data_IF_079378833937
#
_entry.id   IF_079378833937
#
_cell.length_a   1.000
_cell.length_b   1.000
_cell.length_c   1.000
_cell.angle_alpha   90.00
_cell.angle_beta   90.00
_cell.angle_gamma   90.00
#
_symmetry.space_group_name_H-M   'P 1'
#
loop_
_entity.id
_entity.type
_entity.pdbx_description
1 polymer ?
2 non-polymer ?
3 water ?
#
# COMPACT_ATOMS: atom_id res chain seq x y z
N UNK A 1 16.33 21.81 16.26
CA UNK A 1 16.13 20.62 15.28
C UNK A 1 15.75 19.39 16.10
N UNK A 2 15.39 18.35 15.35
CA UNK A 2 14.96 17.10 15.94
C UNK A 2 15.76 16.02 15.27
N UNK A 3 16.07 14.95 16.01
CA UNK A 3 16.66 13.76 15.34
C UNK A 3 15.66 12.62 15.34
N UNK A 4 15.47 12.04 14.14
CA UNK A 4 14.62 10.84 14.04
C UNK A 4 15.42 9.68 13.51
N UNK A 5 14.87 8.45 13.65
CA UNK A 5 15.45 7.28 12.98
C UNK A 5 14.42 6.83 11.94
N UNK A 6 14.90 6.82 10.74
CA UNK A 6 13.99 6.42 9.59
C UNK A 6 14.03 4.88 9.42
N UNK A 7 13.27 4.43 8.42
CA UNK A 7 13.08 2.98 8.23
C UNK A 7 14.24 2.27 7.46
N UNK A 8 15.33 3.01 7.16
CA UNK A 8 16.57 2.41 6.76
C UNK A 8 17.54 2.48 7.98
N UNK A 9 16.99 2.80 9.18
CA UNK A 9 17.82 2.93 10.44
C UNK A 9 18.88 4.07 10.33
N UNK A 10 18.52 5.04 9.50
CA UNK A 10 19.33 6.26 9.38
C UNK A 10 18.91 7.26 10.40
N UNK A 11 19.89 7.85 11.12
CA UNK A 11 19.57 8.97 12.03
C UNK A 11 19.54 10.23 11.14
N UNK A 12 18.45 10.98 11.23
CA UNK A 12 18.21 12.15 10.39
C UNK A 12 17.83 13.35 11.26
N UNK A 13 18.56 14.41 10.97
CA UNK A 13 18.23 15.70 11.67
C UNK A 13 17.33 16.54 10.84
N UNK A 14 16.20 16.95 11.42
CA UNK A 14 15.21 17.74 10.61
C UNK A 14 14.86 19.00 11.39
N UNK A 15 14.29 19.98 10.71
CA UNK A 15 13.81 21.16 11.42
C UNK A 15 12.71 20.82 12.45
N UNK A 16 12.55 21.72 13.41
CA UNK A 16 11.51 21.52 14.36
C UNK A 16 10.08 21.55 13.78
N UNK A 17 9.89 22.26 12.70
CA UNK A 17 8.59 22.28 12.01
C UNK A 17 8.88 22.02 10.56
N UNK A 18 7.92 21.29 9.96
CA UNK A 18 7.97 21.03 8.51
C UNK A 18 6.74 21.67 7.80
N UNK A 19 7.08 22.42 6.77
CA UNK A 19 6.01 23.05 5.98
C UNK A 19 6.20 22.90 4.46
N UNK A 20 7.40 22.40 4.10
CA UNK A 20 7.80 22.27 2.67
C UNK A 20 8.37 20.89 2.32
N UNK A 21 7.59 19.84 2.64
CA UNK A 21 8.13 18.50 2.48
C UNK A 21 7.94 18.12 1.00
N UNK A 22 8.83 17.27 0.52
CA UNK A 22 8.58 16.74 -0.85
C UNK A 22 8.40 15.23 -0.63
N UNK A 23 7.33 14.66 -1.17
CA UNK A 23 7.02 13.28 -0.82
C UNK A 23 7.13 12.37 -2.06
N UNK A 24 8.28 11.67 -2.15
CA UNK A 24 8.60 10.88 -3.38
C UNK A 24 8.20 9.41 -3.31
N UNK A 25 7.11 9.14 -2.62
CA UNK A 25 6.61 7.77 -2.40
C UNK A 25 5.11 7.92 -2.22
N UNK A 26 4.24 7.19 -3.01
CA UNK A 26 2.80 7.23 -2.92
C UNK A 26 2.22 6.70 -1.59
N UNK A 27 2.93 5.74 -1.00
CA UNK A 27 2.43 5.16 0.27
C UNK A 27 2.49 6.21 1.35
N UNK A 28 3.65 6.84 1.46
CA UNK A 28 3.74 7.92 2.47
C UNK A 28 2.76 9.07 2.10
N UNK A 29 2.58 9.42 0.81
CA UNK A 29 1.66 10.47 0.42
C UNK A 29 0.25 10.15 0.95
N UNK A 30 -0.21 8.90 0.76
CA UNK A 30 -1.59 8.54 1.13
C UNK A 30 -1.66 8.65 2.68
N UNK A 31 -0.64 8.19 3.37
CA UNK A 31 -0.62 8.41 4.86
C UNK A 31 -0.74 9.88 5.23
N UNK A 32 0.07 10.71 4.59
CA UNK A 32 0.07 12.16 4.91
C UNK A 32 -1.28 12.76 4.63
N UNK A 33 -1.97 12.28 3.57
CA UNK A 33 -3.28 12.80 3.29
C UNK A 33 -4.18 12.43 4.48
N UNK A 34 -4.00 11.22 4.99
CA UNK A 34 -4.90 10.76 6.07
C UNK A 34 -4.55 11.35 7.43
N UNK A 35 -3.35 11.92 7.52
CA UNK A 35 -2.92 12.70 8.70
C UNK A 35 -3.31 14.19 8.54
N UNK A 36 -4.00 14.54 7.44
CA UNK A 36 -4.46 15.95 7.12
C UNK A 36 -3.19 16.82 7.14
N UNK A 37 -2.13 16.34 6.44
CA UNK A 37 -0.79 17.03 6.41
C UNK A 37 -0.47 17.69 5.08
N UNK A 38 -1.41 17.73 4.13
CA UNK A 38 -0.99 18.18 2.76
C UNK A 38 -0.62 19.67 2.60
N UNK A 39 -1.05 20.49 3.54
CA UNK A 39 -0.64 21.90 3.48
C UNK A 39 0.86 22.04 3.78
N UNK A 40 1.42 21.02 4.38
CA UNK A 40 2.89 20.96 4.65
C UNK A 40 3.70 20.29 3.57
N UNK A 41 3.09 20.02 2.41
CA UNK A 41 3.83 19.37 1.31
C UNK A 41 3.85 20.30 0.10
N UNK A 42 4.97 20.36 -0.61
CA UNK A 42 5.10 21.24 -1.77
C UNK A 42 5.57 20.49 -3.02
N UNK A 43 5.93 19.18 -2.89
CA UNK A 43 6.12 18.38 -4.14
C UNK A 43 5.84 16.91 -3.86
N UNK A 44 5.57 16.20 -4.93
CA UNK A 44 5.22 14.78 -4.77
C UNK A 44 5.79 14.03 -5.97
N UNK A 45 5.94 12.70 -5.87
CA UNK A 45 6.38 11.89 -7.00
C UNK A 45 5.61 12.19 -8.30
N UNK A 46 6.35 12.25 -9.38
CA UNK A 46 5.70 12.63 -10.64
C UNK A 46 4.70 11.56 -11.20
N UNK A 47 4.85 10.29 -10.76
CA UNK A 47 3.88 9.21 -11.09
C UNK A 47 2.77 9.01 -10.08
N UNK A 48 2.42 10.06 -9.34
CA UNK A 48 1.34 9.94 -8.29
C UNK A 48 -0.02 9.51 -8.85
N UNK A 49 -0.42 10.01 -10.02
CA UNK A 49 -1.74 9.58 -10.47
C UNK A 49 -1.71 8.08 -10.86
N UNK A 50 -0.67 7.65 -11.49
CA UNK A 50 -0.57 6.20 -11.85
C UNK A 50 -0.57 5.29 -10.60
N UNK A 51 0.24 5.68 -9.61
CA UNK A 51 0.42 4.81 -8.47
C UNK A 51 -0.71 4.86 -7.46
N UNK A 52 -1.41 6.04 -7.37
CA UNK A 52 -2.57 6.18 -6.50
C UNK A 52 -3.92 5.91 -7.18
N UNK A 53 -3.92 5.82 -8.49
CA UNK A 53 -5.14 5.71 -9.20
C UNK A 53 -5.74 7.00 -9.70
N UNK A 54 -6.46 6.95 -10.82
CA UNK A 54 -6.94 8.19 -11.39
C UNK A 54 -7.95 8.90 -10.50
N UNK A 55 -8.61 8.24 -9.54
CA UNK A 55 -9.61 8.94 -8.74
C UNK A 55 -9.05 9.49 -7.42
N UNK A 56 -7.75 9.22 -7.19
CA UNK A 56 -7.15 9.70 -5.92
C UNK A 56 -7.32 11.21 -5.72
N UNK A 57 -7.26 11.94 -6.84
CA UNK A 57 -7.28 13.42 -6.86
C UNK A 57 -8.64 13.85 -6.28
N UNK A 58 -9.64 12.98 -6.28
CA UNK A 58 -10.88 13.34 -5.66
C UNK A 58 -10.75 13.58 -4.14
N UNK A 59 -9.88 12.81 -3.49
CA UNK A 59 -9.73 12.79 -2.04
C UNK A 59 -8.70 13.89 -1.67
N UNK A 60 -7.83 14.22 -2.59
CA UNK A 60 -6.80 15.24 -2.34
C UNK A 60 -6.65 16.19 -3.54
N UNK A 61 -7.68 17.08 -3.79
CA UNK A 61 -7.58 17.87 -5.06
C UNK A 61 -6.36 18.73 -5.11
N UNK A 62 -5.85 19.05 -3.91
CA UNK A 62 -4.64 19.91 -3.84
C UNK A 62 -3.38 19.26 -4.50
N UNK A 63 -3.48 17.94 -4.78
CA UNK A 63 -2.39 17.27 -5.46
C UNK A 63 -2.23 17.70 -6.94
N UNK A 64 -3.30 18.19 -7.53
CA UNK A 64 -3.38 18.45 -8.95
C UNK A 64 -2.37 19.50 -9.43
N UNK A 65 -2.13 20.51 -8.60
CA UNK A 65 -1.16 21.59 -8.96
C UNK A 65 0.15 21.49 -8.17
N UNK A 66 0.33 20.35 -7.49
CA UNK A 66 1.54 20.08 -6.80
C UNK A 66 2.74 19.93 -7.76
N UNK A 67 3.83 20.63 -7.45
CA UNK A 67 5.09 20.37 -8.13
C UNK A 67 5.57 18.86 -8.02
N UNK A 68 6.34 18.37 -9.00
CA UNK A 68 6.80 16.93 -9.11
C UNK A 68 8.26 16.86 -9.46
N UNK A 69 9.13 17.02 -8.47
CA UNK A 69 10.55 17.15 -8.73
C UNK A 69 11.33 15.84 -8.72
N UNK A 70 10.61 14.71 -8.71
CA UNK A 70 11.28 13.41 -8.74
C UNK A 70 10.18 12.32 -8.79
N UNK A 71 10.61 11.07 -8.71
CA UNK A 71 9.64 9.94 -8.58
C UNK A 71 10.22 8.91 -7.65
N UNK A 72 9.76 7.63 -7.80
CA UNK A 72 10.29 6.69 -6.81
C UNK A 72 11.79 6.38 -6.75
N UNK A 73 12.41 6.44 -7.94
CA UNK A 73 13.81 6.02 -8.00
C UNK A 73 14.74 7.01 -8.74
N UNK A 74 14.30 8.24 -8.84
CA UNK A 74 15.07 9.34 -9.54
C UNK A 74 14.67 10.70 -8.91
N UNK A 75 15.61 11.68 -8.95
CA UNK A 75 15.25 12.99 -8.45
C UNK A 75 15.86 14.02 -9.41
N UNK A 76 15.20 15.19 -9.49
CA UNK A 76 15.66 16.31 -10.38
C UNK A 76 16.06 17.40 -9.36
N UNK A 77 17.35 17.42 -9.02
CA UNK A 77 17.84 18.29 -7.90
C UNK A 77 17.57 19.76 -8.29
N UNK A 78 17.85 20.14 -9.54
CA UNK A 78 17.54 21.58 -9.86
C UNK A 78 16.08 21.96 -9.71
N UNK A 79 15.09 21.09 -10.04
CA UNK A 79 13.72 21.38 -9.80
C UNK A 79 13.45 21.35 -8.28
N UNK A 80 14.07 20.40 -7.60
CA UNK A 80 13.78 20.19 -6.16
C UNK A 80 14.25 21.45 -5.35
N UNK A 81 15.47 21.92 -5.60
CA UNK A 81 15.92 23.14 -4.90
C UNK A 81 15.02 24.38 -5.08
N UNK A 82 14.38 24.57 -6.20
CA UNK A 82 13.56 25.75 -6.38
C UNK A 82 12.34 25.72 -5.38
N UNK A 83 11.91 24.50 -4.99
CA UNK A 83 10.81 24.35 -4.03
C UNK A 83 11.21 24.73 -2.60
N UNK A 84 12.52 24.93 -2.34
CA UNK A 84 12.95 25.24 -0.99
C UNK A 84 12.44 24.19 0.03
N UNK A 85 12.65 22.88 -0.32
CA UNK A 85 12.08 21.87 0.65
C UNK A 85 12.79 21.86 1.98
N UNK A 86 12.08 21.46 3.01
CA UNK A 86 12.75 21.24 4.30
C UNK A 86 12.98 19.76 4.67
N UNK A 87 12.33 18.86 3.89
CA UNK A 87 12.60 17.41 4.02
C UNK A 87 12.10 16.74 2.75
N UNK A 88 12.66 15.58 2.37
CA UNK A 88 12.21 14.69 1.26
C UNK A 88 12.00 13.34 1.90
N UNK A 89 10.80 12.81 1.68
CA UNK A 89 10.53 11.40 2.00
C UNK A 89 10.80 10.62 0.75
N UNK A 90 11.56 9.54 0.93
CA UNK A 90 11.83 8.64 -0.21
C UNK A 90 11.36 7.24 0.16
N UNK A 91 11.18 6.36 -0.84
CA UNK A 91 10.90 4.92 -0.56
C UNK A 91 12.20 4.23 -0.09
N UNK A 92 12.01 3.13 0.66
CA UNK A 92 13.10 2.43 1.23
C UNK A 92 14.10 1.88 0.23
N UNK A 93 13.67 1.53 -0.98
CA UNK A 93 14.60 0.99 -1.94
C UNK A 93 15.15 2.08 -2.88
N UNK A 94 14.93 3.38 -2.53
CA UNK A 94 15.47 4.51 -3.41
C UNK A 94 16.96 4.26 -3.62
N UNK A 95 17.42 4.38 -4.88
CA UNK A 95 18.85 4.06 -5.06
C UNK A 95 19.75 4.96 -4.16
N UNK A 96 20.88 4.39 -3.72
CA UNK A 96 21.84 5.14 -2.90
C UNK A 96 22.26 6.40 -3.67
N UNK A 97 22.29 6.32 -5.01
CA UNK A 97 22.76 7.50 -5.78
C UNK A 97 21.77 8.68 -5.65
N UNK A 98 20.51 8.36 -5.57
CA UNK A 98 19.43 9.33 -5.48
C UNK A 98 19.44 9.95 -4.08
N UNK A 99 19.52 9.11 -3.03
CA UNK A 99 19.61 9.65 -1.65
C UNK A 99 20.86 10.60 -1.56
N UNK A 100 21.98 10.15 -2.12
CA UNK A 100 23.23 10.94 -2.10
C UNK A 100 23.03 12.27 -2.85
N UNK A 101 22.38 12.26 -4.02
CA UNK A 101 22.03 13.58 -4.73
C UNK A 101 21.36 14.57 -3.74
N UNK A 102 20.39 14.10 -3.00
CA UNK A 102 19.62 14.98 -2.10
C UNK A 102 20.46 15.36 -0.85
N UNK A 103 21.22 14.41 -0.27
CA UNK A 103 22.06 14.71 0.89
C UNK A 103 23.19 15.69 0.50
N UNK A 104 23.67 15.59 -0.71
CA UNK A 104 24.75 16.47 -1.21
C UNK A 104 24.29 17.94 -1.31
N UNK A 105 22.99 18.22 -1.36
CA UNK A 105 22.52 19.60 -1.41
C UNK A 105 21.89 19.92 -0.03
N UNK A 106 22.18 19.09 0.97
CA UNK A 106 21.93 19.39 2.40
C UNK A 106 20.39 19.41 2.72
N UNK A 107 19.64 18.54 2.04
CA UNK A 107 18.25 18.48 2.36
C UNK A 107 18.07 17.12 3.11
N UNK A 108 17.44 17.14 4.28
CA UNK A 108 17.26 15.87 5.07
C UNK A 108 16.35 14.91 4.23
N UNK A 109 16.67 13.62 4.35
CA UNK A 109 15.91 12.58 3.65
C UNK A 109 15.39 11.54 4.69
N UNK A 110 14.13 11.16 4.54
CA UNK A 110 13.52 10.24 5.47
C UNK A 110 12.93 9.11 4.62
N UNK A 111 13.55 7.93 4.79
CA UNK A 111 13.19 6.68 3.97
C UNK A 111 12.08 5.93 4.67
N UNK A 112 11.04 5.59 3.92
CA UNK A 112 9.91 4.91 4.52
C UNK A 112 9.73 3.55 3.82
N UNK A 113 9.62 2.50 4.66
CA UNK A 113 9.41 1.18 4.11
C UNK A 113 8.07 0.63 4.59
N UNK A 114 7.46 1.17 5.69
CA UNK A 114 6.28 0.53 6.31
C UNK A 114 6.53 -0.98 6.66
N UNK A 115 7.79 -1.30 6.91
CA UNK A 115 8.18 -2.63 7.33
C UNK A 115 9.34 -2.57 8.36
N UNK A 116 9.31 -3.45 9.33
CA UNK A 116 10.53 -3.66 10.15
C UNK A 116 11.25 -4.83 9.47
N UNK A 117 11.28 -5.98 10.09
CA UNK A 117 11.94 -7.11 9.51
C UNK A 117 13.45 -7.04 9.62
N UNK A 118 14.08 -8.03 8.99
CA UNK A 118 15.54 -8.17 8.93
C UNK A 118 16.20 -6.83 8.45
N UNK A 119 17.13 -6.30 9.24
CA UNK A 119 17.95 -5.15 8.83
C UNK A 119 18.64 -5.19 7.49
N UNK A 120 19.23 -6.34 7.10
CA UNK A 120 19.88 -6.41 5.78
C UNK A 120 18.98 -6.26 4.58
N UNK A 121 17.66 -6.45 4.82
CA UNK A 121 16.59 -6.43 3.78
C UNK A 121 15.87 -5.10 3.68
N UNK A 122 16.15 -4.20 4.61
CA UNK A 122 15.39 -2.96 4.76
C UNK A 122 15.44 -2.12 3.44
N UNK A 123 16.56 -2.17 2.71
CA UNK A 123 16.74 -1.41 1.48
C UNK A 123 16.34 -2.07 0.18
N UNK A 124 15.79 -3.27 0.29
CA UNK A 124 15.60 -4.14 -0.86
C UNK A 124 14.16 -3.90 -1.45
N UNK A 125 14.00 -3.80 -2.76
CA UNK A 125 12.62 -3.61 -3.33
C UNK A 125 11.77 -4.85 -2.87
N UNK A 126 12.40 -6.05 -2.97
CA UNK A 126 11.68 -7.34 -2.72
C UNK A 126 12.41 -8.11 -1.68
N UNK A 127 12.01 -7.97 -0.43
CA UNK A 127 12.74 -8.57 0.74
C UNK A 127 12.40 -10.04 0.93
N UNK A 128 13.26 -10.73 1.66
CA UNK A 128 13.02 -12.07 2.22
C UNK A 128 12.86 -11.83 3.76
N UNK A 129 11.70 -12.23 4.27
CA UNK A 129 11.29 -11.92 5.60
C UNK A 129 10.87 -13.19 6.32
N UNK A 130 11.44 -13.40 7.50
CA UNK A 130 11.15 -14.60 8.22
C UNK A 130 9.81 -14.51 8.99
N UNK A 131 9.23 -13.25 9.16
CA UNK A 131 7.97 -13.08 9.79
C UNK A 131 7.33 -11.85 9.19
N UNK A 132 6.86 -12.01 7.95
CA UNK A 132 6.30 -10.87 7.18
C UNK A 132 5.05 -10.24 7.84
N UNK A 133 4.24 -11.08 8.51
CA UNK A 133 3.13 -10.53 9.22
C UNK A 133 3.53 -9.51 10.33
N UNK A 134 4.54 -9.90 11.12
CA UNK A 134 5.01 -9.05 12.18
C UNK A 134 5.73 -7.78 11.56
N UNK A 135 6.52 -8.01 10.56
CA UNK A 135 7.33 -6.97 9.97
C UNK A 135 6.41 -5.93 9.41
N UNK A 136 5.39 -6.35 8.65
CA UNK A 136 4.42 -5.35 8.12
C UNK A 136 3.48 -4.71 9.15
N UNK A 137 3.03 -5.52 10.13
CA UNK A 137 2.25 -4.94 11.19
C UNK A 137 3.02 -3.83 11.97
N UNK A 138 4.19 -4.24 12.45
CA UNK A 138 4.99 -3.31 13.24
C UNK A 138 5.52 -2.16 12.36
N UNK A 139 5.69 -2.43 11.09
CA UNK A 139 6.33 -1.44 10.16
C UNK A 139 5.30 -0.37 9.77
N UNK A 140 4.00 -0.76 9.68
CA UNK A 140 2.96 0.17 9.31
C UNK A 140 2.79 1.06 10.49
N UNK A 141 2.73 0.49 11.69
CA UNK A 141 2.57 1.31 12.90
C UNK A 141 3.80 2.25 13.03
N UNK A 142 5.00 1.73 12.90
CA UNK A 142 6.27 2.56 13.10
C UNK A 142 6.32 3.66 12.01
N UNK A 143 5.91 3.27 10.77
CA UNK A 143 5.90 4.24 9.69
C UNK A 143 4.92 5.39 9.84
N UNK A 144 3.68 5.01 10.15
CA UNK A 144 2.69 6.03 10.42
C UNK A 144 3.20 6.94 11.57
N UNK A 145 3.68 6.27 12.61
CA UNK A 145 4.21 7.12 13.75
C UNK A 145 5.26 8.09 13.34
N UNK A 146 6.14 7.62 12.47
CA UNK A 146 7.33 8.49 12.00
C UNK A 146 6.81 9.64 11.12
N UNK A 147 5.92 9.34 10.16
CA UNK A 147 5.43 10.39 9.25
C UNK A 147 4.64 11.40 10.13
N UNK A 148 3.84 10.90 11.05
CA UNK A 148 3.06 11.81 11.90
C UNK A 148 4.02 12.68 12.74
N UNK A 149 5.12 12.12 13.18
CA UNK A 149 6.05 12.94 14.06
C UNK A 149 6.63 13.99 13.19
N UNK A 150 7.08 13.61 11.98
CA UNK A 150 7.71 14.66 11.11
C UNK A 150 6.74 15.82 10.88
N UNK A 151 5.44 15.51 10.61
CA UNK A 151 4.46 16.57 10.34
C UNK A 151 3.77 17.14 11.59
N UNK A 152 4.12 16.64 12.79
CA UNK A 152 3.56 17.11 14.04
C UNK A 152 2.07 16.87 14.02
N UNK A 153 1.76 15.63 13.62
CA UNK A 153 0.39 15.08 13.60
C UNK A 153 0.24 13.89 14.54
N UNK A 154 0.85 13.96 15.72
CA UNK A 154 0.96 12.74 16.58
C UNK A 154 -0.39 12.13 16.91
N UNK A 155 -1.32 12.95 17.38
CA UNK A 155 -2.62 12.41 17.82
C UNK A 155 -3.38 11.76 16.63
N UNK A 156 -3.40 12.43 15.45
CA UNK A 156 -4.11 11.82 14.33
C UNK A 156 -3.39 10.52 13.89
N UNK A 157 -2.05 10.51 13.97
CA UNK A 157 -1.24 9.32 13.70
C UNK A 157 -1.65 8.16 14.60
N UNK A 158 -1.81 8.45 15.88
CA UNK A 158 -2.17 7.41 16.83
C UNK A 158 -3.57 6.89 16.53
N UNK A 159 -4.50 7.77 16.12
CA UNK A 159 -5.85 7.37 15.80
C UNK A 159 -5.86 6.51 14.51
N UNK A 160 -4.97 6.87 13.60
CA UNK A 160 -4.86 6.16 12.29
C UNK A 160 -4.30 4.74 12.51
N UNK A 161 -3.30 4.61 13.39
CA UNK A 161 -2.79 3.29 13.75
C UNK A 161 -3.90 2.44 14.40
N UNK A 162 -4.58 3.02 15.35
CA UNK A 162 -5.66 2.28 16.09
C UNK A 162 -6.77 1.86 15.06
N UNK A 163 -7.18 2.80 14.16
CA UNK A 163 -8.16 2.44 13.11
C UNK A 163 -7.62 1.31 12.21
N UNK A 164 -6.33 1.34 11.83
CA UNK A 164 -5.83 0.34 10.88
C UNK A 164 -6.07 -1.11 11.35
N UNK A 165 -5.88 -1.25 12.66
CA UNK A 165 -5.89 -2.59 13.29
C UNK A 165 -7.20 -3.03 14.01
N UNK A 166 -8.19 -2.15 13.97
CA UNK A 166 -9.37 -2.26 14.77
C UNK A 166 -10.19 -3.51 14.40
N UNK A 167 -10.03 -4.03 13.17
CA UNK A 167 -10.88 -5.16 12.71
C UNK A 167 -10.15 -6.48 12.66
N UNK A 168 -8.89 -6.46 13.01
CA UNK A 168 -8.07 -7.68 12.86
C UNK A 168 -8.63 -8.80 13.80
N UNK A 169 -9.07 -8.41 14.98
CA UNK A 169 -9.64 -9.43 15.93
C UNK A 169 -10.91 -10.13 15.39
N UNK A 170 -11.82 -9.33 14.86
CA UNK A 170 -13.01 -9.85 14.20
C UNK A 170 -12.63 -10.91 13.16
N UNK A 171 -11.69 -10.57 12.25
CA UNK A 171 -11.35 -11.56 11.21
C UNK A 171 -10.65 -12.78 11.80
N UNK A 172 -9.75 -12.59 12.79
CA UNK A 172 -9.06 -13.75 13.38
C UNK A 172 -10.10 -14.72 13.99
N UNK A 173 -11.10 -14.14 14.60
CA UNK A 173 -12.16 -14.91 15.35
C UNK A 173 -13.09 -15.61 14.34
N UNK A 174 -13.52 -14.87 13.32
CA UNK A 174 -14.56 -15.43 12.38
C UNK A 174 -13.99 -16.39 11.38
N UNK A 175 -12.66 -16.39 11.17
CA UNK A 175 -12.07 -17.20 10.12
C UNK A 175 -10.99 -18.14 10.71
N UNK A 176 -10.95 -18.20 12.02
CA UNK A 176 -10.01 -19.09 12.76
C UNK A 176 -10.06 -20.59 12.53
N UNK A 177 -11.23 -21.08 12.02
CA UNK A 177 -11.40 -22.52 11.60
C UNK A 177 -11.16 -22.81 10.14
N UNK A 178 -10.71 -21.83 9.37
CA UNK A 178 -10.40 -22.13 7.99
C UNK A 178 -9.07 -22.88 7.80
N UNK A 179 -9.22 -24.14 7.40
CA UNK A 179 -8.06 -24.97 7.26
C UNK A 179 -7.26 -24.66 5.98
N UNK A 180 -5.99 -25.09 5.98
CA UNK A 180 -5.17 -24.81 4.80
C UNK A 180 -5.75 -25.40 3.54
N UNK A 181 -6.39 -26.57 3.62
CA UNK A 181 -6.85 -27.13 2.35
C UNK A 181 -8.11 -26.33 1.81
N UNK A 182 -8.78 -25.57 2.66
CA UNK A 182 -10.01 -24.82 2.31
C UNK A 182 -9.77 -23.38 2.00
N UNK A 183 -8.70 -22.83 2.53
CA UNK A 183 -8.38 -21.43 2.18
C UNK A 183 -8.49 -21.19 0.69
N UNK A 184 -9.05 -20.02 0.34
CA UNK A 184 -9.45 -19.74 -1.08
C UNK A 184 -8.20 -19.34 -1.88
N UNK A 185 -7.87 -20.08 -2.95
CA UNK A 185 -6.67 -19.78 -3.81
C UNK A 185 -6.94 -18.62 -4.75
N UNK A 186 -6.13 -17.54 -4.58
CA UNK A 186 -6.44 -16.25 -5.13
C UNK A 186 -5.22 -15.70 -5.83
N UNK A 187 -5.46 -14.88 -6.86
CA UNK A 187 -4.33 -14.39 -7.64
C UNK A 187 -4.55 -12.91 -7.86
N UNK A 188 -3.46 -12.15 -7.70
CA UNK A 188 -3.49 -10.73 -7.95
C UNK A 188 -2.94 -10.43 -9.36
N UNK A 189 -3.80 -9.95 -10.23
CA UNK A 189 -3.35 -9.68 -11.64
C UNK A 189 -3.14 -8.15 -11.82
N UNK A 190 -1.87 -7.77 -11.92
CA UNK A 190 -1.44 -6.41 -12.26
C UNK A 190 -1.19 -6.31 -13.78
N UNK A 191 -1.05 -5.10 -14.31
CA UNK A 191 -0.85 -4.89 -15.78
C UNK A 191 0.29 -5.69 -16.31
N UNK A 192 0.16 -6.07 -17.59
CA UNK A 192 1.29 -6.75 -18.24
C UNK A 192 1.86 -8.02 -17.55
N UNK A 193 0.98 -8.95 -17.12
CA UNK A 193 1.30 -10.21 -16.41
C UNK A 193 2.19 -10.01 -15.17
N UNK A 194 1.98 -8.88 -14.53
CA UNK A 194 2.71 -8.60 -13.25
C UNK A 194 1.92 -9.24 -12.10
N UNK A 195 2.63 -9.75 -11.09
CA UNK A 195 1.90 -10.19 -9.85
C UNK A 195 2.78 -9.97 -8.67
N UNK A 196 2.29 -10.24 -7.48
CA UNK A 196 3.16 -10.19 -6.27
C UNK A 196 3.31 -11.54 -5.70
N UNK A 197 4.53 -11.86 -5.37
CA UNK A 197 4.77 -13.09 -4.76
C UNK A 197 5.08 -12.92 -3.25
N UNK A 198 6.06 -13.66 -2.71
CA UNK A 198 6.41 -13.59 -1.29
C UNK A 198 7.01 -12.21 -0.87
N UNK A 199 6.98 -11.94 0.44
CA UNK A 199 7.56 -10.74 1.08
C UNK A 199 6.74 -9.50 0.86
N UNK A 200 5.42 -9.69 0.51
CA UNK A 200 4.65 -8.49 0.21
C UNK A 200 3.34 -8.49 1.03
N UNK A 201 2.77 -7.31 1.25
CA UNK A 201 1.44 -7.18 1.98
C UNK A 201 0.23 -7.93 1.25
N UNK A 202 0.32 -7.95 -0.09
CA UNK A 202 -0.69 -8.66 -0.93
C UNK A 202 -1.08 -10.02 -0.28
N UNK A 203 -0.08 -10.89 -0.02
CA UNK A 203 -0.42 -12.29 0.45
C UNK A 203 -0.97 -12.22 1.90
N UNK A 204 -0.56 -11.19 2.69
CA UNK A 204 -1.04 -11.01 4.07
C UNK A 204 -2.49 -10.61 4.06
N UNK A 205 -2.84 -9.73 3.12
CA UNK A 205 -4.29 -9.34 3.05
C UNK A 205 -5.14 -10.56 2.73
N UNK A 206 -4.61 -11.38 1.83
CA UNK A 206 -5.32 -12.62 1.45
C UNK A 206 -5.36 -13.55 2.68
N UNK A 207 -4.28 -13.69 3.43
CA UNK A 207 -4.33 -14.64 4.59
C UNK A 207 -5.32 -14.23 5.64
N UNK A 208 -5.38 -12.94 5.95
CA UNK A 208 -6.26 -12.45 7.00
C UNK A 208 -7.75 -12.56 6.64
N UNK A 209 -8.03 -12.65 5.35
CA UNK A 209 -9.42 -12.80 4.92
C UNK A 209 -9.71 -14.23 4.47
N UNK A 210 -8.89 -15.20 4.93
CA UNK A 210 -9.25 -16.64 4.64
C UNK A 210 -8.92 -17.13 3.26
N UNK A 211 -7.82 -16.54 2.65
CA UNK A 211 -7.38 -16.83 1.33
C UNK A 211 -5.91 -17.01 1.31
N UNK A 212 -5.41 -17.31 0.15
CA UNK A 212 -3.98 -17.61 -0.03
C UNK A 212 -3.54 -17.14 -1.38
N UNK A 213 -2.36 -16.49 -1.45
CA UNK A 213 -1.82 -15.94 -2.69
C UNK A 213 -1.14 -17.07 -3.46
N UNK A 214 -1.73 -17.58 -4.57
CA UNK A 214 -1.14 -18.75 -5.27
C UNK A 214 0.33 -18.54 -5.73
N UNK A 215 0.71 -17.29 -6.00
CA UNK A 215 2.05 -16.96 -6.57
C UNK A 215 3.14 -16.96 -5.47
N UNK A 216 2.76 -16.86 -4.19
CA UNK A 216 3.75 -16.53 -3.14
C UNK A 216 4.74 -17.61 -2.75
N UNK A 217 4.42 -18.86 -3.05
CA UNK A 217 5.37 -19.97 -2.86
C UNK A 217 6.56 -20.05 -3.82
N UNK A 218 6.45 -19.45 -5.02
CA UNK A 218 7.40 -19.65 -6.15
C UNK A 218 7.94 -18.29 -6.72
N UNK A 219 7.21 -17.21 -6.46
CA UNK A 219 7.61 -15.86 -6.87
C UNK A 219 8.03 -15.05 -5.70
N UNK A 220 9.11 -14.29 -5.91
CA UNK A 220 9.58 -13.36 -4.89
C UNK A 220 9.22 -11.91 -5.22
N UNK A 221 8.33 -11.34 -4.37
CA UNK A 221 7.95 -9.95 -4.56
C UNK A 221 7.34 -9.65 -5.90
N UNK A 222 7.56 -8.46 -6.43
CA UNK A 222 6.73 -8.04 -7.53
C UNK A 222 7.45 -8.44 -8.81
N UNK A 223 6.83 -9.33 -9.62
CA UNK A 223 7.50 -9.86 -10.84
C UNK A 223 6.55 -10.00 -12.02
N UNK A 224 7.10 -9.98 -13.25
CA UNK A 224 6.34 -10.43 -14.43
C UNK A 224 6.43 -11.93 -14.51
N UNK A 225 5.26 -12.57 -14.65
CA UNK A 225 5.20 -14.04 -14.74
C UNK A 225 4.72 -14.38 -16.15
N UNK A 226 4.70 -15.68 -16.49
CA UNK A 226 4.04 -16.07 -17.77
C UNK A 226 2.61 -16.54 -17.56
N UNK A 227 1.86 -16.52 -18.67
CA UNK A 227 0.53 -17.08 -18.76
C UNK A 227 0.55 -18.53 -18.32
N UNK A 228 1.58 -19.27 -18.73
CA UNK A 228 1.70 -20.68 -18.29
C UNK A 228 1.70 -20.86 -16.72
N UNK A 229 2.43 -20.00 -16.01
CA UNK A 229 2.43 -19.96 -14.53
C UNK A 229 1.00 -19.83 -13.97
N UNK A 230 0.23 -18.88 -14.50
CA UNK A 230 -1.12 -18.63 -13.98
C UNK A 230 -2.10 -19.79 -14.31
N UNK A 231 -1.91 -20.39 -15.49
CA UNK A 231 -2.75 -21.57 -15.84
C UNK A 231 -2.44 -22.75 -14.92
N UNK A 232 -1.16 -22.94 -14.65
CA UNK A 232 -0.67 -23.96 -13.66
C UNK A 232 -1.23 -23.73 -12.23
N UNK A 233 -1.24 -22.47 -11.79
CA UNK A 233 -1.72 -22.11 -10.48
C UNK A 233 -3.24 -22.25 -10.44
N UNK A 234 -3.87 -21.94 -11.56
CA UNK A 234 -5.30 -22.14 -11.67
C UNK A 234 -6.12 -21.55 -10.45
N UNK A 235 -6.00 -20.23 -10.22
CA UNK A 235 -6.61 -19.69 -9.05
C UNK A 235 -8.11 -19.74 -9.14
N UNK A 236 -8.76 -19.90 -7.96
CA UNK A 236 -10.24 -19.88 -7.85
C UNK A 236 -10.86 -18.49 -8.02
N UNK A 237 -10.03 -17.48 -7.65
CA UNK A 237 -10.49 -16.07 -7.58
C UNK A 237 -9.32 -15.24 -8.15
N UNK A 238 -9.64 -14.29 -9.01
CA UNK A 238 -8.66 -13.29 -9.48
C UNK A 238 -9.06 -11.92 -9.00
N UNK A 239 -8.09 -11.18 -8.42
CA UNK A 239 -8.33 -9.84 -7.90
C UNK A 239 -7.50 -8.88 -8.74
N UNK A 240 -8.10 -7.71 -8.92
CA UNK A 240 -7.46 -6.61 -9.64
C UNK A 240 -7.49 -5.37 -8.73
N UNK A 241 -6.37 -4.66 -8.70
CA UNK A 241 -6.28 -3.42 -7.91
C UNK A 241 -7.11 -2.34 -8.54
N UNK A 242 -7.80 -1.54 -7.71
CA UNK A 242 -8.68 -0.46 -8.19
C UNK A 242 -7.97 0.55 -9.08
N UNK A 243 -6.67 0.75 -8.83
CA UNK A 243 -5.92 1.73 -9.71
C UNK A 243 -5.65 1.25 -11.13
N UNK A 244 -5.86 -0.06 -11.39
CA UNK A 244 -5.67 -0.66 -12.70
C UNK A 244 -6.93 -1.33 -13.25
N UNK A 245 -8.01 -0.57 -13.38
CA UNK A 245 -9.27 -1.18 -13.70
C UNK A 245 -9.28 -1.82 -15.10
N UNK A 246 -8.46 -1.32 -16.04
CA UNK A 246 -8.40 -1.91 -17.41
C UNK A 246 -8.02 -3.40 -17.39
N UNK A 247 -7.36 -3.83 -16.29
CA UNK A 247 -6.92 -5.21 -16.24
C UNK A 247 -8.12 -6.19 -16.24
N UNK A 248 -9.26 -5.82 -15.72
CA UNK A 248 -10.42 -6.75 -15.66
C UNK A 248 -10.97 -7.08 -17.09
N UNK A 249 -11.34 -6.06 -17.88
CA UNK A 249 -11.79 -6.41 -19.29
C UNK A 249 -10.74 -7.10 -20.11
N UNK A 250 -9.47 -6.74 -19.95
CA UNK A 250 -8.32 -7.42 -20.55
C UNK A 250 -8.37 -8.91 -20.29
N UNK A 251 -8.48 -9.28 -19.02
CA UNK A 251 -8.53 -10.67 -18.65
C UNK A 251 -9.80 -11.37 -19.17
N UNK A 252 -10.94 -10.71 -19.00
CA UNK A 252 -12.23 -11.28 -19.35
C UNK A 252 -12.29 -11.53 -20.89
N UNK A 253 -11.62 -10.70 -21.68
CA UNK A 253 -11.73 -10.76 -23.18
C UNK A 253 -10.56 -11.54 -23.79
N UNK A 254 -9.68 -12.08 -22.92
CA UNK A 254 -8.49 -12.77 -23.35
C UNK A 254 -8.79 -14.27 -23.35
N UNK A 255 -9.00 -14.83 -24.54
CA UNK A 255 -9.13 -16.28 -24.63
C UNK A 255 -8.08 -17.16 -23.93
N UNK A 256 -6.82 -16.73 -23.80
CA UNK A 256 -5.77 -17.54 -23.16
C UNK A 256 -6.07 -17.82 -21.69
N UNK A 257 -6.88 -16.93 -21.09
CA UNK A 257 -7.26 -16.97 -19.66
C UNK A 257 -8.55 -17.74 -19.41
N UNK A 258 -9.28 -18.06 -20.50
CA UNK A 258 -10.67 -18.60 -20.38
C UNK A 258 -10.91 -19.88 -19.55
N UNK A 259 -9.90 -20.74 -19.48
CA UNK A 259 -9.99 -22.03 -18.80
C UNK A 259 -9.53 -21.96 -17.35
N UNK A 260 -8.87 -20.88 -16.96
CA UNK A 260 -8.71 -20.70 -15.53
C UNK A 260 -10.02 -20.73 -14.71
N UNK A 261 -9.93 -21.45 -13.59
CA UNK A 261 -11.06 -21.64 -12.68
C UNK A 261 -11.76 -20.31 -12.36
N UNK A 262 -11.04 -19.25 -11.95
CA UNK A 262 -11.77 -17.99 -11.73
C UNK A 262 -12.54 -17.44 -12.97
N UNK A 263 -11.99 -17.58 -14.15
CA UNK A 263 -12.71 -17.12 -15.37
C UNK A 263 -14.08 -17.87 -15.51
N UNK A 264 -13.91 -19.21 -15.51
CA UNK A 264 -15.04 -20.17 -15.68
C UNK A 264 -16.14 -19.80 -14.67
N UNK A 265 -15.74 -19.40 -13.45
CA UNK A 265 -16.64 -19.20 -12.32
C UNK A 265 -17.12 -17.73 -12.15
N UNK A 266 -16.60 -16.87 -13.04
CA UNK A 266 -16.91 -15.44 -13.14
C UNK A 266 -16.52 -14.80 -11.84
N UNK A 267 -15.31 -15.14 -11.39
CA UNK A 267 -14.76 -14.62 -10.10
C UNK A 267 -13.50 -13.80 -10.43
N UNK A 268 -13.69 -12.80 -11.25
CA UNK A 268 -12.58 -11.83 -11.53
C UNK A 268 -13.14 -10.49 -11.02
N UNK A 269 -12.53 -9.92 -9.96
CA UNK A 269 -13.10 -8.81 -9.23
C UNK A 269 -12.16 -7.63 -9.15
N UNK A 270 -12.65 -6.42 -9.52
CA UNK A 270 -11.86 -5.17 -9.22
C UNK A 270 -12.10 -4.87 -7.74
N UNK A 271 -11.02 -4.70 -6.99
CA UNK A 271 -11.14 -4.41 -5.53
C UNK A 271 -11.48 -2.95 -5.33
N UNK A 272 -12.13 -2.62 -4.21
CA UNK A 272 -12.42 -1.24 -4.04
C UNK A 272 -11.16 -0.39 -3.82
N UNK A 273 -11.42 0.90 -3.93
CA UNK A 273 -10.40 1.86 -3.79
C UNK A 273 -9.55 1.69 -2.48
N UNK A 274 -10.27 1.46 -1.36
CA UNK A 274 -9.65 1.30 -0.05
C UNK A 274 -8.93 -0.02 0.15
N UNK A 275 -9.25 -0.97 -0.73
CA UNK A 275 -8.89 -2.42 -0.43
C UNK A 275 -7.63 -2.71 -1.14
N UNK A 276 -6.58 -1.96 -0.76
CA UNK A 276 -5.28 -2.02 -1.47
C UNK A 276 -4.46 -3.30 -1.19
N UNK A 277 -4.57 -4.25 -2.11
CA UNK A 277 -3.69 -5.41 -1.92
C UNK A 277 -2.34 -5.17 -2.55
N UNK A 278 -1.67 -4.21 -1.93
CA UNK A 278 -0.49 -3.65 -2.57
C UNK A 278 0.73 -4.36 -1.95
N UNK A 279 1.90 -4.13 -2.51
CA UNK A 279 3.09 -4.76 -1.91
C UNK A 279 3.43 -4.18 -0.55
N UNK A 280 2.95 -2.97 -0.28
CA UNK A 280 3.06 -2.27 1.04
C UNK A 280 1.67 -2.20 1.75
N UNK A 281 1.62 -2.29 3.11
CA UNK A 281 0.38 -2.20 3.83
C UNK A 281 -0.04 -0.71 3.92
N UNK A 282 -1.35 -0.46 3.89
CA UNK A 282 -1.89 0.89 4.05
C UNK A 282 -3.00 0.75 5.04
N UNK A 283 -3.17 1.77 5.91
CA UNK A 283 -4.06 1.59 7.03
C UNK A 283 -5.46 1.25 6.59
N UNK A 284 -5.96 1.87 5.53
CA UNK A 284 -7.34 1.53 5.05
C UNK A 284 -7.45 0.15 4.49
N UNK A 285 -6.35 -0.37 3.98
CA UNK A 285 -6.35 -1.76 3.40
C UNK A 285 -6.55 -2.74 4.52
N UNK A 286 -5.88 -2.56 5.67
CA UNK A 286 -6.18 -3.44 6.87
C UNK A 286 -7.60 -3.25 7.34
N UNK A 287 -7.94 -1.99 7.66
CA UNK A 287 -9.16 -1.73 8.40
C UNK A 287 -10.43 -2.13 7.56
N UNK A 288 -10.44 -1.67 6.31
CA UNK A 288 -11.57 -1.85 5.46
C UNK A 288 -11.34 -2.97 4.39
N UNK A 289 -10.15 -2.96 3.78
CA UNK A 289 -9.92 -3.86 2.70
C UNK A 289 -10.04 -5.32 3.13
N UNK A 290 -9.39 -5.72 4.22
CA UNK A 290 -9.44 -7.13 4.63
C UNK A 290 -10.87 -7.54 4.98
N UNK A 291 -11.64 -6.60 5.51
CA UNK A 291 -13.08 -6.90 5.86
C UNK A 291 -13.85 -7.05 4.52
N UNK A 292 -13.64 -6.13 3.53
CA UNK A 292 -14.27 -6.38 2.21
C UNK A 292 -13.97 -7.76 1.63
N UNK A 293 -12.67 -8.16 1.65
CA UNK A 293 -12.34 -9.41 0.98
C UNK A 293 -12.97 -10.58 1.82
N UNK A 294 -12.93 -10.46 3.15
CA UNK A 294 -13.47 -11.54 4.02
C UNK A 294 -14.96 -11.67 3.69
N UNK A 295 -15.69 -10.54 3.56
CA UNK A 295 -17.13 -10.60 3.35
C UNK A 295 -17.45 -11.11 1.94
N UNK A 296 -16.58 -10.78 0.99
CA UNK A 296 -16.76 -11.23 -0.38
C UNK A 296 -16.65 -12.76 -0.44
N UNK A 297 -15.72 -13.32 0.32
CA UNK A 297 -15.36 -14.73 0.17
C UNK A 297 -16.17 -15.57 1.23
N UNK A 298 -16.55 -14.95 2.39
CA UNK A 298 -17.38 -15.66 3.41
C UNK A 298 -18.53 -14.84 3.77
N UNK A 299 -19.43 -14.54 2.77
CA UNK A 299 -20.54 -13.59 3.11
C UNK A 299 -21.42 -14.07 4.32
N UNK A 300 -21.59 -15.38 4.47
CA UNK A 300 -22.50 -15.88 5.50
C UNK A 300 -21.90 -15.80 6.87
N UNK A 301 -20.62 -15.34 6.96
CA UNK A 301 -20.01 -15.21 8.30
C UNK A 301 -19.97 -13.78 8.75
N UNK A 302 -20.43 -12.84 7.87
CA UNK A 302 -20.26 -11.43 8.14
C UNK A 302 -21.54 -10.59 7.91
N UNK A 303 -22.71 -11.21 7.97
CA UNK A 303 -23.93 -10.44 7.65
C UNK A 303 -24.28 -9.31 8.55
N UNK A 304 -23.80 -9.41 9.80
CA UNK A 304 -23.91 -8.38 10.80
C UNK A 304 -22.92 -7.25 10.62
N UNK A 305 -21.92 -7.46 9.75
CA UNK A 305 -20.83 -6.43 9.65
C UNK A 305 -21.23 -5.43 8.59
N UNK A 306 -21.56 -4.22 9.04
CA UNK A 306 -22.07 -3.15 8.16
C UNK A 306 -20.84 -2.47 7.51
N UNK A 307 -20.29 -3.07 6.49
CA UNK A 307 -19.03 -2.49 5.91
C UNK A 307 -19.26 -1.07 5.34
N UNK A 308 -20.44 -0.80 4.79
CA UNK A 308 -20.69 0.54 4.21
C UNK A 308 -20.46 1.59 5.27
N UNK A 309 -20.93 1.33 6.50
CA UNK A 309 -20.81 2.33 7.62
C UNK A 309 -19.37 2.40 8.07
N UNK A 310 -18.72 1.23 8.07
CA UNK A 310 -17.35 1.18 8.55
C UNK A 310 -16.59 2.10 7.58
N UNK A 311 -16.86 1.96 6.28
CA UNK A 311 -16.11 2.73 5.25
C UNK A 311 -16.40 4.22 5.31
N UNK A 312 -17.68 4.52 5.49
CA UNK A 312 -18.08 5.93 5.65
C UNK A 312 -17.42 6.63 6.85
N UNK A 313 -17.45 5.97 8.02
CA UNK A 313 -16.91 6.55 9.25
C UNK A 313 -15.37 6.84 9.06
N UNK A 314 -14.70 5.86 8.41
CA UNK A 314 -13.28 5.92 8.15
C UNK A 314 -12.97 7.06 7.15
N UNK A 315 -13.72 7.13 6.06
CA UNK A 315 -13.49 8.16 5.04
C UNK A 315 -13.79 9.54 5.65
N UNK A 316 -14.81 9.66 6.48
CA UNK A 316 -15.14 11.03 6.95
C UNK A 316 -14.02 11.47 7.93
N UNK A 317 -13.45 10.50 8.68
CA UNK A 317 -12.38 10.79 9.65
C UNK A 317 -11.02 11.11 9.02
N UNK A 318 -10.60 10.28 8.03
CA UNK A 318 -9.20 10.35 7.54
C UNK A 318 -9.12 11.02 6.19
N UNK A 319 -10.18 10.91 5.38
CA UNK A 319 -10.13 11.62 4.09
C UNK A 319 -11.00 12.85 4.05
N UNK A 320 -11.73 13.13 5.13
CA UNK A 320 -12.59 14.34 5.31
C UNK A 320 -13.66 14.45 4.16
N UNK A 321 -14.05 13.28 3.67
CA UNK A 321 -15.09 13.20 2.65
C UNK A 321 -15.78 11.82 2.72
N UNK A 322 -16.88 11.66 2.01
CA UNK A 322 -17.47 10.32 1.84
C UNK A 322 -16.72 9.43 0.84
N UNK A 323 -16.95 8.10 0.95
CA UNK A 323 -16.55 7.17 -0.12
C UNK A 323 -17.50 7.20 -1.30
N UNK A 324 -16.90 7.17 -2.48
CA UNK A 324 -17.59 7.16 -3.74
C UNK A 324 -17.18 5.94 -4.53
N UNK A 325 -18.12 4.97 -4.73
CA UNK A 325 -17.81 3.76 -5.52
C UNK A 325 -17.58 4.13 -6.94
N UNK A 326 -16.67 3.40 -7.56
CA UNK A 326 -16.55 3.49 -8.97
C UNK A 326 -17.20 2.26 -9.65
X LIG B 1 2.95 -1.05 -4.09
X LIG B 1 2.14 -2.40 -4.71
X LIG B 1 4.66 -1.17 -4.33
X LIG B 1 2.67 -0.92 -2.42
X LIG B 1 2.20 0.31 -4.78
#
# INVERSE_FOLDING_TARGET
DRIITDQLDRKVTIPDHINRAVVLQHQTLNIAVQLDATKQIVGVLSNWKKQLGKNYVRLAPELENMAMPGDLNSVNIESLLALKPDVVFVTNYAPSEMIKQISDVNIPVVAISLRTGEVGEKGKLNPTLTDEDKAYNDGLKQGIELIAEVFEKKQQGDELVKAAFANRKLLADRLGDVSADKRVRTYMANPDLGTYGSGKYTGLMMEHAGAYNVAAATIKGFKQVSLENVLEWNPAVILVQDRYPDVVPQILNDQGWANIQALKDKKVFLMPEYAKAWGYPMPEALALGEVWLAKALYPQRFQDVDLDKMVNDYYQKFYRTSYKPD
MOO MO O1 O2 O3 O4
#
